data_IF_942756295669
#
_entry.id   IF_942756295669
#
_cell.length_a   1.000
_cell.length_b   1.000
_cell.length_c   1.000
_cell.angle_alpha   90.00
_cell.angle_beta   90.00
_cell.angle_gamma   90.00
#
_symmetry.space_group_name_H-M   'P 1'
#
loop_
_entity.id
_entity.type
_entity.pdbx_description
1 polymer ?
#
# COMPACT_ATOMS: atom_id res chain seq x y z
N UNK A 1 -22.32 0.46 2.04
CA UNK A 1 -20.67 0.28 1.82
C UNK A 1 -20.84 -0.57 3.33
N UNK A 2 -20.97 0.56 4.39
CA UNK A 2 -20.44 0.02 5.64
C UNK A 2 -20.70 -1.45 6.18
N UNK A 3 -22.69 -1.45 6.03
CA UNK A 3 -22.64 -2.65 6.33
C UNK A 3 -22.30 -3.98 5.46
N UNK A 4 -21.58 -3.85 4.40
CA UNK A 4 -20.30 -5.11 3.36
C UNK A 4 -19.20 -5.16 4.30
N UNK A 5 -18.97 -4.05 4.88
CA UNK A 5 -17.49 -4.01 5.60
C UNK A 5 -17.80 -4.67 6.77
N UNK A 6 -18.91 -4.51 7.62
CA UNK A 6 -18.81 -5.05 8.75
C UNK A 6 -19.31 -6.47 8.64
N UNK A 7 -19.85 -6.81 7.56
CA UNK A 7 -20.22 -8.26 7.70
C UNK A 7 -18.47 -9.00 7.02
N UNK A 8 -17.40 -8.45 6.83
CA UNK A 8 -16.69 -9.34 6.33
C UNK A 8 -15.34 -10.24 8.05
N UNK A 9 -15.57 -9.48 9.04
CA UNK A 9 -15.01 -9.96 9.81
C UNK A 9 -16.16 -10.95 10.21
N UNK A 10 -17.07 -11.03 10.63
CA UNK A 10 -18.46 -12.60 10.96
C UNK A 10 -18.72 -13.75 9.85
N UNK A 11 -18.39 -13.18 8.45
CA UNK A 11 -18.36 -13.89 7.42
C UNK A 11 -19.51 -13.60 6.74
N UNK A 12 -20.20 -13.02 7.47
CA UNK A 12 -21.81 -12.85 6.84
C UNK A 12 -22.21 -13.22 5.42
N UNK A 13 -22.15 -13.92 4.54
CA UNK A 13 -22.71 -14.39 3.60
C UNK A 13 -24.23 -13.95 3.22
N UNK A 14 -24.84 -13.79 4.13
CA UNK A 14 -26.18 -13.38 3.74
C UNK A 14 -26.41 -11.44 3.42
N UNK A 15 -25.59 -10.72 4.41
CA UNK A 15 -25.74 -9.63 4.02
C UNK A 15 -24.65 -9.50 2.73
N UNK A 16 -23.63 -10.06 2.32
CA UNK A 16 -23.47 -10.06 1.17
C UNK A 16 -23.81 -10.44 -0.27
N UNK A 17 -24.34 -11.78 0.11
CA UNK A 17 -25.66 -12.05 -0.98
C UNK A 17 -26.81 -11.10 -1.15
N UNK A 18 -27.30 -10.31 -0.42
CA UNK A 18 -28.65 -9.53 -0.22
C UNK A 18 -27.75 -8.05 -1.09
N UNK A 19 -26.44 -7.37 -1.08
CA UNK A 19 -26.21 -6.14 -1.86
C UNK A 19 -25.71 -6.89 -3.22
N UNK A 20 -25.53 -7.96 -3.36
CA UNK A 20 -24.44 -8.16 -4.84
C UNK A 20 -25.55 -8.44 -6.25
N UNK A 21 -25.75 -8.02 -7.34
CA UNK A 21 -26.03 -8.03 -8.42
C UNK A 21 -25.40 -9.57 -8.59
N UNK A 22 -26.45 -10.45 -9.37
CA UNK A 22 -25.49 -11.47 -10.00
C UNK A 22 -24.46 -11.61 -11.22
N UNK A 23 -24.65 -10.32 -11.65
CA UNK A 23 -23.44 -10.18 -12.67
C UNK A 23 -22.49 -8.68 -11.90
N UNK A 24 -22.30 -8.81 -10.48
CA UNK A 24 -21.01 -8.29 -10.25
C UNK A 24 -19.79 -8.20 -10.21
N UNK A 25 -19.06 -7.34 -10.80
CA UNK A 25 -17.50 -7.85 -11.19
C UNK A 25 -16.90 -6.76 -10.29
N UNK A 26 -15.88 -7.37 -9.10
CA UNK A 26 -15.62 -7.21 -7.89
C UNK A 26 -13.90 -7.28 -8.12
N UNK A 27 -13.45 -5.89 -8.70
CA UNK A 27 -12.20 -5.78 -8.66
C UNK A 27 -11.13 -5.76 -7.38
N UNK A 28 -10.30 -6.39 -7.27
CA UNK A 28 -9.60 -6.64 -5.55
C UNK A 28 -8.38 -5.82 -5.55
N UNK A 29 -7.38 -5.66 -5.03
CA UNK A 29 -6.19 -4.60 -4.61
C UNK A 29 -5.26 -5.70 -5.40
N UNK A 30 -4.97 -6.64 -5.28
CA UNK A 30 -4.39 -7.72 -5.86
C UNK A 30 -4.09 -8.23 -7.34
N UNK A 31 -4.81 -7.50 -7.41
CA UNK A 31 -5.22 -7.78 -9.41
C UNK A 31 -6.10 -8.84 -9.39
N UNK A 32 -7.13 -9.17 -9.20
CA UNK A 32 -8.04 -10.09 -9.44
C UNK A 32 -9.22 -10.13 -9.11
N UNK A 33 -9.97 -10.41 -10.19
CA UNK A 33 -11.59 -9.67 -10.11
C UNK A 33 -12.60 -11.16 -9.80
N UNK A 34 -13.29 -10.92 -9.19
CA UNK A 34 -14.45 -11.90 -8.93
C UNK A 34 -15.82 -11.86 -9.78
N UNK A 35 -16.74 -12.54 -9.93
CA UNK A 35 -18.18 -12.58 -9.98
C UNK A 35 -18.80 -13.19 -8.33
N UNK A 36 -20.32 -12.83 -8.57
CA UNK A 36 -20.99 -12.62 -7.61
C UNK A 36 -20.61 -14.45 -6.50
N UNK A 37 -20.42 -15.82 -7.02
CA UNK A 37 -20.62 -16.66 -6.82
C UNK A 37 -19.09 -17.12 -5.82
N UNK A 38 -18.14 -16.56 -6.81
CA UNK A 38 -16.14 -16.54 -5.89
C UNK A 38 -16.84 -15.63 -5.05
N UNK A 39 -16.53 -14.42 -5.08
CA UNK A 39 -16.62 -13.95 -3.92
C UNK A 39 -17.43 -14.38 -2.97
N UNK A 40 -18.54 -14.79 -2.57
CA UNK A 40 -19.49 -15.50 -1.63
C UNK A 40 -18.96 -16.64 -1.06
N UNK A 41 -17.56 -17.13 -1.08
CA UNK A 41 -17.24 -18.47 -1.22
C UNK A 41 -15.74 -17.93 -0.25
N UNK A 42 -15.30 -16.80 0.06
CA UNK A 42 -14.25 -15.94 0.25
C UNK A 42 -14.67 -15.38 1.76
N UNK A 43 -16.11 -15.00 1.98
CA UNK A 43 -16.79 -14.22 2.70
C UNK A 43 -17.21 -15.32 3.81
N UNK A 44 -15.49 -15.81 4.86
CA UNK A 44 -15.75 -16.46 5.75
C UNK A 44 -15.13 -16.28 6.94
N UNK A 45 -15.35 -16.24 8.21
CA UNK A 45 -15.26 -15.50 9.90
C UNK A 45 -13.53 -15.32 9.25
N UNK A 46 -13.16 -14.54 9.66
CA UNK A 46 -11.55 -14.32 10.42
C UNK A 46 -11.21 -15.79 11.16
N UNK A 47 -10.00 -16.17 11.21
CA UNK A 47 -9.56 -16.93 11.82
C UNK A 47 -9.52 -16.66 13.26
N UNK A 48 -9.29 -17.90 13.85
CA UNK A 48 -9.38 -17.67 15.46
C UNK A 48 -7.33 -16.79 15.40
N UNK A 49 -7.94 -16.11 16.42
CA UNK A 49 -5.82 -15.04 16.77
C UNK A 49 -6.20 -13.68 15.94
N UNK A 50 -7.23 -13.81 15.19
CA UNK A 50 -7.30 -12.32 14.27
C UNK A 50 -8.75 -11.61 14.11
N UNK A 51 -8.65 -10.47 14.40
CA UNK A 51 -10.13 -9.70 14.40
C UNK A 51 -9.74 -8.59 13.76
N UNK A 52 -10.55 -7.77 13.04
CA UNK A 52 -10.62 -6.47 12.56
C UNK A 52 -11.66 -5.68 12.31
N UNK A 53 -11.44 -4.74 11.55
CA UNK A 53 -12.73 -3.69 11.73
C UNK A 53 -12.77 -2.63 10.44
N UNK A 54 -13.37 -2.19 9.47
CA UNK A 54 -13.23 -1.47 8.21
C UNK A 54 -13.94 -0.28 8.33
N UNK A 55 -13.87 0.55 8.78
CA UNK A 55 -14.26 1.74 8.89
C UNK A 55 -14.31 2.64 7.57
N UNK A 56 -15.68 2.93 6.94
CA UNK A 56 -15.72 3.10 5.84
C UNK A 56 -16.32 4.90 5.46
N UNK A 57 -15.66 5.68 4.80
CA UNK A 57 -16.15 6.97 4.79
C UNK A 57 -16.41 7.20 3.39
N UNK A 58 -17.65 8.28 2.72
CA UNK A 58 -17.93 8.29 1.48
C UNK A 58 -17.11 9.51 1.50
N UNK A 59 -16.61 9.53 0.33
CA UNK A 59 -15.99 11.01 -0.28
C UNK A 59 -16.76 11.86 -1.30
N UNK A 60 -17.28 10.53 -2.24
CA UNK A 60 -18.32 11.71 -3.72
C UNK A 60 -19.11 10.09 -3.78
N UNK A 61 -20.42 10.90 -4.21
CA UNK A 61 -21.59 10.29 -4.63
C UNK A 61 -22.02 10.77 -5.65
N UNK A 62 -22.74 10.08 -7.06
CA UNK A 62 -23.05 10.92 -7.91
C UNK A 62 -24.48 9.80 -8.12
N UNK A 63 -25.62 10.09 -8.44
CA UNK A 63 -26.98 8.95 -8.87
C UNK A 63 -27.98 9.80 -9.87
N UNK A 64 -27.91 8.88 -11.06
CA UNK A 64 -28.70 9.59 -12.10
C UNK A 64 -29.89 8.03 -12.95
N UNK A 65 -30.90 8.29 -13.03
CA UNK A 65 -31.50 7.13 -13.39
C UNK A 65 -31.18 5.60 -12.79
N UNK A 66 -31.47 5.80 -11.61
CA UNK A 66 -30.90 4.40 -10.84
C UNK A 66 -29.78 3.69 -10.82
N UNK A 67 -28.62 4.49 -11.52
CA UNK A 67 -27.75 4.47 -11.51
C UNK A 67 -26.85 5.13 -9.91
N UNK A 68 -26.06 4.72 -9.36
CA UNK A 68 -25.20 5.30 -8.36
C UNK A 68 -23.57 5.13 -8.57
N UNK A 69 -22.63 5.80 -8.20
CA UNK A 69 -21.06 5.81 -8.52
C UNK A 69 -21.30 6.51 -7.11
N UNK A 70 -19.93 6.07 -6.77
CA UNK A 70 -20.11 6.43 -5.03
C UNK A 70 -18.57 6.03 -4.67
N UNK A 71 -17.64 6.96 -4.51
CA UNK A 71 -16.04 6.79 -3.78
C UNK A 71 -15.97 6.64 -2.67
N UNK A 72 -15.58 5.79 -2.02
CA UNK A 72 -15.32 5.97 -0.25
C UNK A 72 -13.75 5.53 -0.03
N UNK A 73 -13.23 6.01 1.16
CA UNK A 73 -12.14 5.19 1.97
C UNK A 73 -12.35 4.75 2.84
N UNK A 74 -11.59 2.94 2.80
CA UNK A 74 -12.10 2.27 3.59
C UNK A 74 -10.77 2.55 4.99
N UNK A 75 -11.28 2.78 5.78
CA UNK A 75 -9.52 2.66 6.93
C UNK A 75 -10.04 1.23 7.66
N UNK A 76 -9.11 0.41 7.35
CA UNK A 76 -9.02 -0.61 7.97
C UNK A 76 -7.92 -0.92 9.50
N UNK A 77 -8.39 -1.46 10.64
CA UNK A 77 -7.71 -2.09 11.21
C UNK A 77 -7.31 -3.72 11.81
N UNK A 78 -6.70 -4.24 11.80
CA UNK A 78 -6.42 -5.68 11.73
C UNK A 78 -5.78 -6.13 13.03
N UNK A 79 -6.24 -6.55 13.76
CA UNK A 79 -5.33 -7.55 14.77
C UNK A 79 -5.01 -9.24 14.56
N UNK A 80 -3.54 -8.86 14.10
CA UNK A 80 -3.20 -10.67 13.79
C UNK A 80 -2.40 -10.91 15.06
N UNK A 81 -2.49 -12.15 15.47
CA UNK A 81 -2.26 -12.74 16.14
C UNK A 81 -1.38 -11.68 17.39
N UNK A 82 -1.28 -10.74 18.04
CA UNK A 82 -1.26 -9.50 18.85
C UNK A 82 -0.03 -8.30 18.35
N UNK A 83 -0.07 -8.64 16.87
CA UNK A 83 0.04 -7.14 16.35
C UNK A 83 -1.10 -6.66 15.27
N UNK A 84 -0.68 -5.38 15.46
CA UNK A 84 -2.15 -4.82 14.63
C UNK A 84 -1.48 -3.98 13.21
N UNK A 85 -2.45 -4.13 12.43
CA UNK A 85 -2.12 -3.92 11.30
C UNK A 85 -3.55 -2.54 10.43
N UNK A 86 -2.51 -1.43 10.06
CA UNK A 86 -3.67 -0.74 9.62
C UNK A 86 -3.29 -0.46 7.89
N UNK A 87 -4.42 -0.88 7.19
CA UNK A 87 -4.53 -0.50 5.98
C UNK A 87 -5.63 0.67 5.35
N UNK A 88 -5.27 1.13 4.06
CA UNK A 88 -6.66 2.09 3.43
C UNK A 88 -6.50 1.69 1.94
N UNK A 89 -7.74 1.98 1.92
CA UNK A 89 -8.12 1.60 0.74
C UNK A 89 -9.02 3.03 -0.12
N UNK A 90 -8.95 3.12 -1.27
CA UNK A 90 -9.74 4.07 -1.78
C UNK A 90 -10.59 3.22 -2.67
N UNK A 91 -11.84 3.00 -2.32
CA UNK A 91 -13.06 1.99 -3.67
C UNK A 91 -14.17 2.95 -3.94
N UNK A 92 -13.75 2.57 -5.21
CA UNK A 92 -14.97 3.20 -6.48
C UNK A 92 -15.87 2.11 -6.68
N UNK A 93 -17.28 2.64 -6.97
CA UNK A 93 -18.59 1.45 -6.45
C UNK A 93 -19.79 1.75 -7.38
N UNK A 94 -19.99 1.26 -8.25
CA UNK A 94 -21.54 1.44 -9.10
C UNK A 94 -22.55 0.36 -8.07
N UNK A 95 -23.48 1.20 -8.26
CA UNK A 95 -24.83 0.08 -7.87
C UNK A 95 -25.91 0.85 -9.03
N UNK A 96 -26.83 -0.43 -8.76
CA UNK A 96 -28.21 -0.37 -9.59
C UNK A 96 -29.43 -0.54 -8.62
N UNK A 97 -30.39 0.29 -8.72
CA UNK A 97 -31.68 0.11 -8.22
C UNK A 97 -32.04 -0.68 -8.82
N UNK A 98 -33.11 -2.12 -7.82
CA UNK A 98 -33.89 -2.87 -8.41
C UNK A 98 -34.83 -2.83 -8.01
N UNK A 99 -36.21 -3.65 -8.30
CA UNK A 99 -37.25 -3.60 -7.20
C UNK A 99 -36.98 -3.97 -5.70
N UNK A 100 -35.44 -4.81 -5.37
CA UNK A 100 -35.96 -5.37 -3.81
C UNK A 100 -34.50 -4.15 -3.32
N UNK A 101 -33.95 -3.05 -3.82
CA UNK A 101 -33.45 -2.15 -3.25
C UNK A 101 -31.95 -2.04 -4.57
N UNK A 102 -31.04 -1.19 -3.90
CA UNK A 102 -29.73 -1.19 -4.21
C UNK A 102 -28.97 -2.39 -4.31
N UNK A 103 -28.12 -2.45 -5.57
CA UNK A 103 -27.55 -3.78 -5.26
C UNK A 103 -25.64 -3.14 -6.09
N UNK A 104 -24.92 -4.18 -5.40
CA UNK A 104 -23.65 -3.55 -6.11
C UNK A 104 -23.47 -3.90 -7.56
N UNK A 105 -23.17 -3.28 -8.30
CA UNK A 105 -22.13 -3.98 -10.18
C UNK A 105 -21.37 -3.77 -10.15
N UNK A 106 -20.59 -3.01 -9.76
CA UNK A 106 -19.25 -2.88 -9.67
C UNK A 106 -18.27 -2.27 -8.50
N UNK A 107 -17.30 -2.91 -8.18
CA UNK A 107 -16.70 -2.32 -7.13
C UNK A 107 -14.61 -2.63 -7.72
N UNK A 108 -13.80 -1.46 -7.54
CA UNK A 108 -12.43 -1.78 -7.66
C UNK A 108 -12.23 -1.01 -6.22
N UNK A 109 -11.13 -1.87 -5.91
CA UNK A 109 -10.28 -1.10 -4.90
C UNK A 109 -8.69 -0.69 -5.02
N UNK A 110 -8.34 -0.09 -4.53
CA UNK A 110 -6.91 0.65 -4.58
C UNK A 110 -6.50 0.57 -3.20
N UNK A 111 -5.33 0.36 -2.88
CA UNK A 111 -4.53 0.56 -1.79
C UNK A 111 -3.61 1.64 -1.50
N UNK A 112 -4.44 2.44 -0.58
CA UNK A 112 -3.94 3.61 -0.58
C UNK A 112 -2.36 3.53 0.34
N UNK A 113 -1.01 4.37 -0.48
CA UNK A 113 0.14 4.97 -0.12
C UNK A 113 0.53 5.02 1.24
N UNK A 114 0.16 4.06 2.83
CA UNK A 114 0.83 4.45 4.02
C UNK A 114 2.41 4.28 4.25
N UNK A 115 2.76 5.66 4.39
CA UNK A 115 4.18 5.62 4.98
C UNK A 115 4.48 4.86 6.57
N UNK A 116 5.30 3.80 6.28
CA UNK A 116 5.75 3.11 7.40
C UNK A 116 6.34 3.87 8.73
N UNK A 117 5.85 3.36 9.69
CA UNK A 117 6.62 4.26 10.61
C UNK A 117 8.45 4.93 10.46
N UNK A 118 8.63 5.74 10.53
CA UNK A 118 9.79 6.04 10.44
C UNK A 118 10.31 6.25 12.05
N UNK A 119 11.94 5.16 11.88
CA UNK A 119 13.16 5.27 13.17
C UNK A 119 13.33 6.30 12.77
N UNK A 120 14.96 7.28 13.79
CA UNK A 120 15.42 8.25 14.18
C UNK A 120 16.97 7.28 14.13
N UNK A 121 18.09 7.21 12.92
CA UNK A 121 19.09 6.43 13.03
C UNK A 121 19.94 7.73 13.78
N UNK A 122 20.94 7.52 14.73
CA UNK A 122 21.72 8.67 14.37
C UNK A 122 23.15 9.21 13.49
N UNK A 123 23.22 10.04 13.39
CA UNK A 123 23.78 10.86 12.43
C UNK A 123 25.57 9.97 11.58
N UNK A 124 25.93 9.35 12.56
CA UNK A 124 27.04 8.65 13.05
C UNK A 124 26.73 7.60 11.73
N UNK A 125 25.46 7.01 12.33
CA UNK A 125 25.40 5.65 11.25
C UNK A 125 24.71 6.25 10.23
N UNK A 126 23.40 7.24 9.78
CA UNK A 126 23.45 8.04 8.73
C UNK A 126 24.38 7.84 7.56
N UNK A 127 25.76 8.67 8.17
CA UNK A 127 27.08 9.03 7.70
C UNK A 127 27.27 7.45 6.57
N UNK A 128 27.14 6.95 7.22
CA UNK A 128 27.45 5.53 6.78
C UNK A 128 27.08 5.46 4.91
N UNK A 129 25.76 5.60 5.08
CA UNK A 129 24.85 5.54 3.88
C UNK A 129 25.97 6.99 2.72
N UNK A 130 26.07 7.63 3.04
CA UNK A 130 26.49 8.76 2.29
C UNK A 130 27.40 8.55 1.28
N UNK A 131 27.66 9.02 0.11
CA UNK A 131 28.49 8.66 -0.81
C UNK A 131 27.93 9.09 -2.76
N UNK A 132 28.75 8.40 -3.02
CA UNK A 132 28.26 8.64 -5.10
C UNK A 132 27.84 7.43 -5.28
N UNK A 133 27.33 6.90 -5.90
CA UNK A 133 26.63 5.63 -6.05
C UNK A 133 26.30 5.43 -8.05
N UNK A 134 26.99 4.52 -8.42
CA UNK A 134 26.82 4.21 -9.90
C UNK A 134 25.55 3.50 -10.39
N UNK A 135 24.85 3.58 -11.31
CA UNK A 135 24.09 2.60 -12.06
C UNK A 135 24.37 1.38 -12.18
N UNK A 136 24.44 0.52 -11.87
CA UNK A 136 25.03 -0.59 -13.09
C UNK A 136 25.15 -0.95 -13.82
N UNK A 137 25.66 -1.39 -14.68
CA UNK A 137 25.97 -0.88 -16.22
C UNK A 137 25.66 -0.30 -16.83
N UNK A 138 25.46 1.05 -15.96
CA UNK A 138 25.64 2.43 -16.89
C UNK A 138 26.14 3.32 -16.29
N UNK A 139 26.30 4.69 -16.82
CA UNK A 139 27.00 5.88 -16.48
C UNK A 139 25.99 6.96 -15.34
N UNK A 140 25.22 6.87 -15.15
CA UNK A 140 23.94 7.41 -14.33
C UNK A 140 24.54 7.70 -12.63
N UNK A 141 24.73 8.17 -12.16
CA UNK A 141 24.32 8.50 -10.68
C UNK A 141 23.87 8.84 -9.93
N UNK A 142 23.88 8.36 -8.33
CA UNK A 142 23.66 9.09 -7.59
C UNK A 142 23.82 9.03 -6.74
N UNK A 143 24.01 10.57 -5.37
CA UNK A 143 24.74 11.05 -4.57
C UNK A 143 23.63 10.80 -3.69
N UNK A 144 24.14 10.37 -2.03
CA UNK A 144 23.78 10.32 -0.95
C UNK A 144 24.14 11.45 -0.24
N UNK A 145 23.46 12.61 0.35
CA UNK A 145 24.55 13.53 1.64
C UNK A 145 23.54 13.50 2.71
N UNK A 146 24.38 13.87 4.03
CA UNK A 146 23.34 14.22 5.26
C UNK A 146 23.17 15.65 5.57
N UNK A 147 22.43 16.14 5.73
CA UNK A 147 21.82 17.66 5.29
C UNK A 147 21.20 17.75 6.63
N UNK A 148 21.33 18.42 7.82
CA UNK A 148 20.54 18.86 8.92
C UNK A 148 20.25 17.62 9.57
N UNK A 149 20.77 16.86 9.83
CA UNK A 149 20.28 15.15 10.16
C UNK A 149 19.75 13.93 9.59
N UNK A 150 19.26 14.42 8.11
CA UNK A 150 18.26 14.14 7.11
C UNK A 150 19.60 13.06 5.95
N UNK A 151 19.29 12.11 5.66
CA UNK A 151 19.58 11.40 4.47
C UNK A 151 18.87 12.16 3.00
N UNK A 152 19.39 12.77 2.38
CA UNK A 152 18.70 13.48 1.08
C UNK A 152 19.71 12.71 0.00
N UNK A 153 19.08 12.22 -1.21
CA UNK A 153 19.17 11.86 -2.44
C UNK A 153 18.85 12.92 -3.30
N UNK A 154 19.95 12.85 -4.33
CA UNK A 154 19.79 13.44 -5.43
C UNK A 154 20.07 12.40 -6.79
N UNK A 155 19.45 12.46 -8.05
CA UNK A 155 19.70 12.03 -9.32
C UNK A 155 20.28 12.77 -10.26
N UNK A 156 20.90 12.79 -10.69
CA UNK A 156 20.89 13.86 -12.48
C UNK A 156 20.52 14.95 -11.59
N UNK A 157 19.20 15.41 -12.62
CA UNK A 157 18.99 16.65 -12.27
C UNK A 157 17.92 16.82 -12.18
N UNK A 158 17.15 15.43 -11.18
CA UNK A 158 16.18 15.69 -10.33
C UNK A 158 15.76 16.98 -9.47
N UNK A 159 14.91 16.80 -8.47
CA UNK A 159 14.74 17.59 -7.36
C UNK A 159 15.17 16.18 -6.54
N UNK A 160 15.93 16.89 -5.18
CA UNK A 160 16.89 16.10 -4.06
C UNK A 160 14.86 16.06 -3.23
N UNK A 161 15.73 14.24 -3.15
CA UNK A 161 14.15 14.22 -1.83
C UNK A 161 14.97 13.18 -0.54
N UNK A 162 14.27 13.94 0.39
CA UNK A 162 14.68 12.99 2.00
C UNK A 162 14.35 11.24 1.48
N UNK A 163 15.25 10.62 2.24
CA UNK A 163 14.85 9.32 2.35
C UNK A 163 14.98 9.13 3.94
N UNK A 164 13.58 8.40 4.13
CA UNK A 164 13.51 8.16 5.78
C UNK A 164 13.78 7.13 6.09
N UNK A 165 14.46 6.37 7.26
CA UNK A 165 14.92 4.84 8.04
C UNK A 165 13.74 4.36 8.26
N UNK A 166 13.35 3.15 8.03
CA UNK A 166 12.63 2.11 8.24
C UNK A 166 12.94 1.51 8.87
N UNK A 167 13.98 0.85 9.05
CA UNK A 167 14.65 -0.27 10.09
C UNK A 167 16.42 0.43 9.70
N UNK A 168 17.42 -0.25 9.87
CA UNK A 168 18.28 -0.19 9.28
C UNK A 168 18.90 -0.89 7.68
N UNK A 169 19.32 0.11 7.15
CA UNK A 169 19.95 -0.48 5.86
C UNK A 169 18.51 -0.41 4.84
N UNK A 170 16.97 0.42 5.97
CA UNK A 170 16.28 0.10 4.85
C UNK A 170 15.58 1.44 5.00
N UNK A 171 15.46 2.42 3.65
CA UNK A 171 15.05 3.77 3.96
C UNK A 171 13.72 3.83 2.27
N UNK A 172 12.43 4.69 2.79
CA UNK A 172 11.54 5.02 2.11
C UNK A 172 11.80 6.10 1.42
N UNK A 173 10.69 6.65 1.07
CA UNK A 173 10.46 7.93 0.26
C UNK A 173 9.16 8.17 0.34
N UNK A 174 9.11 9.22 1.71
CA UNK A 174 7.45 9.83 2.28
C UNK A 174 6.65 9.80 0.69
N UNK A 175 5.79 9.91 1.36
CA UNK A 175 4.89 9.35 0.25
C UNK A 175 4.69 8.75 -1.35
N UNK A 176 5.59 8.05 -1.09
CA UNK A 176 6.05 7.13 -2.33
C UNK A 176 6.53 5.78 -1.37
N UNK A 177 5.73 5.16 -0.29
CA UNK A 177 6.54 3.81 0.32
C UNK A 177 6.63 2.87 -0.15
N UNK A 178 6.07 2.43 -1.51
CA UNK A 178 6.47 1.31 -2.24
C UNK A 178 7.85 1.22 -3.09
N UNK A 179 8.70 2.33 -3.05
CA UNK A 179 10.38 2.70 -3.48
C UNK A 179 11.06 2.78 -2.35
N UNK A 180 11.82 1.85 -2.01
CA UNK A 180 12.83 1.19 -1.02
C UNK A 180 14.16 1.29 -1.33
N UNK A 181 14.90 2.03 -0.51
CA UNK A 181 16.47 1.69 -0.71
C UNK A 181 16.98 1.19 0.32
N UNK A 182 17.64 -0.32 -0.42
CA UNK A 182 17.41 -1.88 1.18
C UNK A 182 19.50 -1.59 0.73
N UNK A 183 20.09 -1.27 1.49
CA UNK A 183 21.50 -1.53 1.89
C UNK A 183 22.58 -2.38 1.70
N UNK A 184 23.30 -2.77 0.76
CA UNK A 184 24.47 -3.90 1.16
C UNK A 184 25.45 -3.89 2.13
N UNK A 185 26.13 -4.60 2.96
CA UNK A 185 27.12 -4.29 3.28
C UNK A 185 28.16 -5.40 2.83
N UNK A 186 29.75 -4.96 2.68
CA UNK A 186 30.19 -6.38 3.06
C UNK A 186 30.62 -6.96 4.15
N UNK A 187 31.80 -8.35 4.25
CA UNK A 187 31.45 -8.50 5.15
C UNK A 187 32.23 -7.94 6.47
N UNK A 188 33.18 -6.68 6.49
CA UNK A 188 33.66 -6.16 7.35
C UNK A 188 32.56 -4.65 7.39
N UNK A 189 31.21 -5.14 7.13
CA UNK A 189 30.17 -3.93 7.71
C UNK A 189 30.60 -2.59 6.89
N UNK A 190 31.05 -3.02 5.94
CA UNK A 190 31.01 -1.17 4.74
C UNK A 190 29.87 -1.27 4.07
N UNK A 191 29.41 -0.38 3.32
CA UNK A 191 28.22 -0.40 2.54
C UNK A 191 28.69 -0.15 1.20
N UNK A 192 28.45 -1.20 0.03
CA UNK A 192 28.96 -1.14 -0.36
C UNK A 192 27.97 -1.01 -2.22
N UNK A 193 26.60 -1.00 -1.84
CA UNK A 193 25.58 -0.39 -2.79
C UNK A 193 24.05 -0.57 -2.03
N UNK A 194 23.38 -0.37 -2.95
CA UNK A 194 21.57 -0.27 -2.07
C UNK A 194 21.25 -0.67 -3.60
N UNK A 195 20.63 -1.36 -3.10
CA UNK A 195 19.10 -1.88 -3.92
C UNK A 195 17.97 -0.72 -4.35
N UNK A 196 18.11 -0.26 -5.22
CA UNK A 196 16.36 0.51 -4.90
C UNK A 196 15.25 -0.69 -5.54
N UNK A 197 14.22 -0.67 -4.50
CA UNK A 197 13.40 -1.82 -5.16
C UNK A 197 12.15 -1.06 -5.47
N UNK A 198 11.62 -1.19 -6.61
CA UNK A 198 10.50 -1.11 -7.50
C UNK A 198 9.30 -1.80 -7.50
N UNK A 199 7.75 -1.90 -6.63
CA UNK A 199 7.50 -3.47 -7.04
C UNK A 199 7.97 -4.56 -6.99
N UNK A 200 8.21 -5.43 -7.95
CA UNK A 200 8.79 -6.24 -7.94
C UNK A 200 10.11 -6.24 -8.55
N UNK A 201 10.58 -5.31 -8.82
CA UNK A 201 12.19 -4.64 -9.61
C UNK A 201 12.95 -4.21 -8.62
N UNK A 202 13.81 -4.97 -9.03
CA UNK A 202 15.51 -4.11 -8.06
C UNK A 202 16.58 -3.67 -9.58
N UNK A 203 16.81 -2.51 -9.08
CA UNK A 203 17.81 -1.61 -9.68
C UNK A 203 18.96 -1.61 -8.96
N UNK A 204 19.93 -2.17 -9.34
CA UNK A 204 21.43 -1.61 -8.21
C UNK A 204 22.21 -0.74 -8.56
N UNK A 205 22.69 -0.34 -7.70
CA UNK A 205 23.47 0.86 -7.64
C UNK A 205 24.80 0.64 -6.80
N UNK A 206 25.65 0.21 -7.31
CA UNK A 206 27.39 0.46 -6.56
C UNK A 206 28.06 1.69 -6.06
N UNK A 207 28.10 1.80 -5.04
CA UNK A 207 28.73 2.33 -4.37
C UNK A 207 29.65 2.75 -4.92
N UNK A 208 30.34 4.36 -5.65
CA UNK A 208 32.14 4.49 -5.82
C UNK A 208 33.02 5.24 -5.22
N UNK A 209 32.24 6.06 -3.97
CA UNK A 209 32.67 7.48 -3.73
C UNK A 209 31.98 7.49 -2.13
#
# INVERSE_FOLDING_TARGET
MQALSDAIASGDVAVWEKYLDPNVIFAEEDDTYKGKADLLKEIVPLPKGSSGAIRVELLSYHEEDGIAVALFRQNETEHYFGQTIYAKYLTNTTWRKRSDGWKLIASQALAEKIDPPAIVLPAKQLAQYVGKYQLKDSAATYSLQLVDGQLIGTRDARKPATWNAEVSDVFFLSGDPRIRKIFQRDPTGRITSFIERRESWDIVWLKIE
#
